data_IF_882071046942
#
_entry.id   IF_882071046942
#
_cell.length_a   1.000
_cell.length_b   1.000
_cell.length_c   1.000
_cell.angle_alpha   90.00
_cell.angle_beta   90.00
_cell.angle_gamma   90.00
#
_symmetry.space_group_name_H-M   'P 1'
#
loop_
_entity.id
_entity.type
_entity.pdbx_description
1 polymer ?
#
# COMPACT_ATOMS: atom_id res chain seq x y z
N UNK A 1 -18.29 -7.83 17.83
CA UNK A 1 -17.50 -7.78 17.85
C UNK A 1 -16.28 -8.02 17.84
N UNK A 2 -15.65 -9.00 17.93
CA UNK A 2 -14.64 -9.54 17.52
C UNK A 2 -14.45 -9.20 16.25
N UNK A 3 -14.66 -8.55 15.25
CA UNK A 3 -14.53 -8.08 14.25
C UNK A 3 -13.37 -7.09 13.99
N UNK A 4 -12.99 -6.78 14.45
CA UNK A 4 -11.94 -5.72 14.98
C UNK A 4 -10.58 -6.54 15.12
N UNK A 5 -10.81 -7.18 15.82
CA UNK A 5 -9.56 -8.13 15.96
C UNK A 5 -8.69 -9.10 14.91
N UNK A 6 -10.17 -9.61 14.32
CA UNK A 6 -9.37 -10.42 13.13
C UNK A 6 -9.00 -9.51 11.92
N UNK A 7 -9.49 -7.99 11.77
CA UNK A 7 -9.37 -6.88 10.80
C UNK A 7 -7.67 -7.00 10.79
N UNK A 8 -6.85 -7.34 11.26
CA UNK A 8 -5.57 -6.73 11.14
C UNK A 8 -5.07 -7.40 9.85
N UNK A 9 -4.91 -6.89 8.92
CA UNK A 9 -3.89 -7.22 7.40
C UNK A 9 -2.79 -8.03 7.42
N UNK A 10 -2.66 -8.76 6.80
CA UNK A 10 -1.24 -9.73 6.36
C UNK A 10 -0.33 -8.88 5.88
N UNK A 11 -0.31 -8.06 4.99
CA UNK A 11 0.39 -7.34 4.13
C UNK A 11 0.04 -6.39 3.96
N UNK A 12 1.01 -5.25 4.30
CA UNK A 12 0.85 -3.73 4.26
C UNK A 12 1.76 -3.15 3.15
N UNK A 13 0.99 -2.85 2.12
CA UNK A 13 1.14 -2.12 0.78
C UNK A 13 1.77 -0.59 0.62
N UNK A 14 3.13 -0.40 1.01
CA UNK A 14 3.46 1.25 0.78
C UNK A 14 4.28 1.57 -0.46
N UNK A 15 3.26 2.80 -0.81
CA UNK A 15 3.05 3.22 -2.13
C UNK A 15 4.02 4.64 -1.87
N UNK A 16 4.76 5.18 -2.32
CA UNK A 16 5.33 6.86 -2.26
C UNK A 16 5.06 7.32 -3.43
N UNK A 17 4.59 8.16 -3.32
CA UNK A 17 3.77 9.00 -4.58
C UNK A 17 4.25 10.28 -4.62
N UNK A 18 4.52 11.07 -5.79
CA UNK A 18 5.40 12.09 -6.10
C UNK A 18 4.88 11.96 -7.53
N UNK A 19 4.57 13.10 -7.85
CA UNK A 19 4.24 13.53 -9.13
C UNK A 19 3.56 12.70 -10.02
N UNK A 20 2.81 11.67 -9.22
CA UNK A 20 2.54 10.29 -10.45
C UNK A 20 1.08 10.25 -11.01
N UNK A 21 0.66 11.27 -11.42
CA UNK A 21 -0.60 11.22 -11.94
C UNK A 21 -1.01 10.49 -13.09
N UNK A 22 0.01 10.36 -14.14
CA UNK A 22 -0.05 9.53 -15.07
C UNK A 22 -0.24 7.83 -14.86
N UNK A 23 0.62 7.61 -13.45
CA UNK A 23 0.45 5.99 -13.73
C UNK A 23 -0.24 5.60 -12.11
N UNK A 24 -0.36 6.61 -11.06
CA UNK A 24 -0.97 5.94 -10.00
C UNK A 24 -1.97 5.34 -10.28
N UNK A 25 -2.95 5.77 -10.78
CA UNK A 25 -4.18 4.36 -11.16
C UNK A 25 -4.10 3.47 -11.45
N UNK A 26 -2.90 2.80 -12.46
CA UNK A 26 -2.64 1.93 -12.26
C UNK A 26 -2.10 0.92 -11.67
N UNK A 27 -1.49 1.97 -11.07
CA UNK A 27 -0.67 1.28 -9.88
C UNK A 27 -1.81 0.49 -8.79
N UNK A 28 -2.82 1.26 -8.00
CA UNK A 28 -3.22 1.37 -7.68
C UNK A 28 -4.24 0.74 -7.73
N UNK A 29 -5.20 0.05 -8.90
CA UNK A 29 -5.78 -0.57 -9.73
C UNK A 29 -5.25 -2.15 -9.30
N UNK A 30 -3.95 -2.51 -9.54
CA UNK A 30 -3.08 -3.64 -9.60
C UNK A 30 -3.08 -4.24 -8.14
N UNK A 31 -3.23 -3.23 -7.20
CA UNK A 31 -3.29 -3.29 -5.83
C UNK A 31 -4.55 -3.46 -5.23
N UNK A 32 -5.51 -2.74 -5.45
CA UNK A 32 -7.00 -3.21 -5.21
C UNK A 32 -7.13 -4.81 -5.54
N UNK A 33 -6.74 -5.05 -7.01
CA UNK A 33 -6.86 -6.38 -7.40
C UNK A 33 -5.99 -7.70 -7.41
N UNK A 34 -5.59 -7.54 -5.84
CA UNK A 34 -5.17 -8.48 -5.44
C UNK A 34 -5.79 -9.61 -4.81
N UNK A 35 -5.35 -11.16 -5.23
CA UNK A 35 -6.09 -12.35 -4.25
C UNK A 35 -6.16 -12.48 -3.25
N UNK A 36 -5.43 -12.00 -2.61
CA UNK A 36 -5.47 -11.62 -1.18
C UNK A 36 -5.73 -10.34 -0.72
N UNK A 37 -6.86 -10.59 -0.06
CA UNK A 37 -7.98 -9.66 0.39
C UNK A 37 -7.41 -9.08 1.85
N UNK A 38 -6.68 -10.13 2.45
CA UNK A 38 -6.14 -9.35 3.77
C UNK A 38 -5.08 -8.58 3.68
N UNK A 39 -5.23 -6.91 2.83
CA UNK A 39 -4.40 -6.44 3.05
C UNK A 39 -4.65 -4.77 3.41
N UNK A 40 -3.79 -3.80 3.52
CA UNK A 40 -3.55 -2.86 3.29
C UNK A 40 -3.32 -2.25 2.34
N UNK A 41 -3.67 -0.73 1.67
CA UNK A 41 -2.34 -0.46 1.03
C UNK A 41 -2.36 1.26 1.65
N UNK A 42 -1.05 1.91 1.88
CA UNK A 42 -0.62 2.61 2.26
C UNK A 42 -0.37 3.79 1.15
N UNK A 43 -0.63 5.06 0.74
CA UNK A 43 -0.18 5.71 -0.04
C UNK A 43 0.26 6.98 0.79
N UNK A 44 1.59 6.92 0.23
CA UNK A 44 2.16 8.35 0.66
C UNK A 44 2.64 9.24 0.05
N UNK A 45 1.56 10.43 0.02
CA UNK A 45 2.05 11.65 -0.95
C UNK A 45 2.84 12.57 -0.35
N UNK A 46 3.83 12.48 -0.63
CA UNK A 46 5.56 13.01 -0.79
C UNK A 46 4.92 14.53 -1.63
N UNK A 47 4.35 15.44 -1.60
CA UNK A 47 4.22 16.67 -1.25
C UNK A 47 4.18 17.40 -3.10
N UNK A 48 3.53 16.08 -3.49
CA UNK A 48 2.88 16.00 -4.91
C UNK A 48 2.19 17.60 -5.36
N UNK A 49 2.78 17.69 -6.17
CA UNK A 49 2.63 19.41 -6.85
C UNK A 49 1.56 19.19 -8.21
N UNK A 50 1.09 18.06 -8.78
CA UNK A 50 0.01 17.54 -9.50
C UNK A 50 -1.23 16.93 -8.73
N UNK A 51 -1.82 16.12 -9.85
CA UNK A 51 -2.90 15.92 -8.74
C UNK A 51 -3.11 14.75 -8.30
N UNK A 52 -1.90 13.95 -7.83
CA UNK A 52 -1.85 12.95 -7.13
C UNK A 52 -1.92 12.67 -5.84
N UNK A 53 -1.99 14.25 -5.11
CA UNK A 53 -2.75 13.84 -3.41
C UNK A 53 -4.11 14.06 -3.97
N UNK A 54 -4.73 14.47 -4.77
CA UNK A 54 -6.00 14.30 -4.97
C UNK A 54 -6.81 13.15 -5.35
N UNK A 55 -5.85 12.38 -6.52
CA UNK A 55 -6.60 10.68 -6.80
C UNK A 55 -6.23 10.22 -5.80
N UNK A 56 -5.36 10.11 -4.61
CA UNK A 56 -4.95 9.61 -3.52
C UNK A 56 -6.32 9.43 -3.02
N UNK A 57 -6.81 10.64 -2.48
CA UNK A 57 -8.06 10.88 -1.39
C UNK A 57 -8.98 10.17 -2.31
N UNK A 58 -9.52 10.20 -3.58
CA UNK A 58 -10.27 9.91 -4.49
C UNK A 58 -10.52 8.02 -4.11
N UNK A 59 -8.87 7.54 -4.10
CA UNK A 59 -8.97 6.25 -4.13
C UNK A 59 -9.28 5.55 -2.33
N UNK A 60 -9.08 6.83 -1.93
CA UNK A 60 -9.19 6.20 -0.09
C UNK A 60 -10.82 6.27 0.15
N UNK A 61 -11.50 7.29 -0.18
CA UNK A 61 -13.21 6.95 -0.27
C UNK A 61 -13.81 5.93 -0.77
N UNK A 62 -13.08 5.46 -1.80
CA UNK A 62 -13.62 4.54 -2.68
C UNK A 62 -13.61 2.81 -2.21
N UNK A 63 -12.46 2.91 -1.31
CA UNK A 63 -11.81 1.43 -0.39
C UNK A 63 -11.19 2.02 1.02
N UNK A 64 -11.76 1.19 1.72
CA UNK A 64 -11.63 1.30 2.80
C UNK A 64 -10.41 0.75 3.39
N UNK A 65 -9.72 -0.10 1.91
CA UNK A 65 -8.16 -0.49 3.20
C UNK A 65 -7.46 0.38 2.32
N UNK A 66 -7.45 1.45 1.79
CA UNK A 66 -6.56 2.78 1.62
C UNK A 66 -6.25 3.29 2.57
N UNK A 67 -5.33 4.04 2.85
CA UNK A 67 -5.07 4.91 3.82
C UNK A 67 -4.13 5.60 3.21
N UNK A 68 -4.54 7.19 3.45
CA UNK A 68 -3.03 8.51 2.25
C UNK A 68 -2.43 9.15 3.78
N UNK A 69 -1.70 9.12 3.54
CA UNK A 69 -0.58 10.23 4.24
C UNK A 69 0.17 11.58 3.02
N UNK A 70 -0.23 12.76 3.63
CA UNK A 70 -0.17 13.84 2.83
C UNK A 70 1.22 14.01 3.85
N UNK A 71 2.38 14.76 3.03
CA UNK A 71 3.49 15.28 3.58
C UNK A 71 3.90 15.99 3.12
N UNK A 72 5.32 17.02 3.47
CA UNK A 72 5.62 17.83 2.61
C UNK A 72 6.83 17.00 2.02
N UNK A 73 7.26 17.71 0.96
CA UNK A 73 7.77 16.79 0.07
C UNK A 73 9.60 16.33 0.81
N UNK A 74 9.91 15.28 1.14
CA UNK A 74 11.14 15.01 1.71
C UNK A 74 12.09 13.93 1.10
N UNK A 75 11.53 13.33 0.09
CA UNK A 75 12.18 12.41 -0.58
C UNK A 75 11.36 11.19 -0.29
N UNK A 76 11.45 10.04 -1.11
CA UNK A 76 10.71 8.53 -1.14
C UNK A 76 11.57 7.90 -0.29
N UNK A 77 12.68 8.01 0.62
CA UNK A 77 13.36 7.18 1.83
C UNK A 77 12.80 7.67 3.15
N UNK A 78 12.01 8.98 3.21
CA UNK A 78 11.07 9.26 4.29
C UNK A 78 9.78 9.21 4.20
N UNK A 79 9.32 9.19 2.74
CA UNK A 79 7.59 8.32 2.52
C UNK A 79 7.81 7.55 2.83
N UNK A 80 8.72 6.05 2.71
CA UNK A 80 8.86 4.89 3.15
C UNK A 80 8.53 5.04 4.59
N UNK A 81 9.42 5.43 5.29
CA UNK A 81 9.36 5.66 6.59
C UNK A 81 8.06 5.68 6.96
N UNK A 82 7.31 6.96 6.78
CA UNK A 82 6.00 7.07 7.04
C UNK A 82 5.22 6.49 7.04
N UNK A 83 5.40 5.65 5.64
CA UNK A 83 4.02 4.36 5.78
C UNK A 83 4.64 3.25 6.42
N UNK A 84 5.81 2.91 7.07
CA UNK A 84 5.90 1.61 8.32
C UNK A 84 5.25 2.40 9.12
N UNK A 85 5.66 3.57 9.51
CA UNK A 85 5.43 3.90 10.94
C UNK A 85 3.53 3.59 11.29
N UNK A 86 2.74 3.47 10.53
CA UNK A 86 1.32 3.06 10.73
C UNK A 86 0.91 1.61 9.79
N UNK A 87 2.18 1.11 9.21
CA UNK A 87 1.67 -0.26 8.86
C UNK A 87 0.88 -1.02 10.21
N UNK A 88 0.15 -1.72 9.66
CA UNK A 88 -0.10 -2.72 10.61
C UNK A 88 -0.19 -4.07 9.99
N UNK A 89 0.66 -4.73 9.17
CA UNK A 89 0.77 -5.52 8.46
C UNK A 89 1.69 -6.24 9.03
N UNK A 90 1.43 -7.91 9.15
CA UNK A 90 2.59 -8.71 9.77
C UNK A 90 3.47 -8.45 8.55
N UNK A 91 3.43 -8.41 7.53
CA UNK A 91 4.67 -8.30 6.16
C UNK A 91 4.11 -7.04 5.37
N UNK A 92 5.39 -6.53 4.91
CA UNK A 92 5.33 -4.80 3.94
C UNK A 92 5.72 -5.38 3.16
N UNK A 93 5.10 -5.02 1.85
CA UNK A 93 5.80 -4.74 0.55
C UNK A 93 5.86 -2.94 -0.11
N UNK A 94 7.18 -2.96 -0.67
CA UNK A 94 7.30 -1.21 -1.22
C UNK A 94 6.64 -1.41 -2.84
N UNK A 95 6.04 -0.66 -3.00
CA UNK A 95 5.70 -0.53 -4.71
C UNK A 95 5.73 0.93 -5.41
N UNK A 96 6.97 1.47 -6.28
CA UNK A 96 6.82 2.47 -6.88
C UNK A 96 5.42 2.88 -7.46
N UNK A 97 5.09 4.40 -7.63
CA UNK A 97 3.60 4.60 -7.82
C UNK A 97 3.82 4.18 -9.34
N UNK A 98 4.58 4.43 -10.22
CA UNK A 98 4.59 3.69 -11.73
C UNK A 98 4.60 2.44 -11.88
N UNK A 99 4.48 1.60 -10.86
CA UNK A 99 4.69 0.32 -11.12
C UNK A 99 3.29 -0.41 -10.84
N UNK A 100 3.26 -1.95 -11.51
CA UNK A 100 2.19 -2.19 -11.17
C UNK A 100 2.46 -4.07 -10.86
N UNK A 101 1.81 -4.71 -10.58
CA UNK A 101 2.00 -6.33 -9.61
C UNK A 101 0.69 -7.03 -10.51
N UNK A 102 1.18 -8.59 -10.49
CA UNK A 102 0.17 -9.49 -10.65
C UNK A 102 -0.74 -9.71 -9.72
N UNK A 103 -1.73 -10.32 -10.18
CA UNK A 103 -3.29 -10.29 -9.44
C UNK A 103 -3.21 -11.09 -8.34
N UNK A 104 -1.68 -11.90 -7.99
CA UNK A 104 -1.58 -12.96 -7.08
C UNK A 104 -0.26 -12.58 -6.50
N UNK A 105 0.43 -11.65 -6.62
CA UNK A 105 1.36 -11.80 -6.39
C UNK A 105 1.70 -11.45 -4.53
N UNK A 106 0.83 -10.60 -3.93
CA UNK A 106 0.53 -10.74 -2.61
C UNK A 106 0.38 -11.97 -2.35
N UNK A 107 -0.39 -12.56 -2.50
CA UNK A 107 -0.99 -14.26 -1.89
C UNK A 107 0.39 -14.68 -2.12
N UNK A 108 1.18 -15.35 -3.13
CA UNK A 108 2.35 -15.57 -3.09
C UNK A 108 3.36 -15.76 -2.53
N UNK A 109 3.66 -14.15 -2.18
CA UNK A 109 4.64 -13.64 -1.19
C UNK A 109 4.18 -13.94 0.53
N UNK A 110 3.29 -14.23 0.47
CA UNK A 110 2.88 -14.14 2.28
C UNK A 110 2.65 -15.77 2.05
N UNK A 111 2.24 -16.48 1.73
CA UNK A 111 2.37 -17.92 1.32
C UNK A 111 3.94 -18.19 1.51
N UNK A 112 4.93 -17.56 0.66
CA UNK A 112 6.22 -18.40 0.83
C UNK A 112 6.76 -17.69 2.46
N UNK A 113 6.34 -16.38 2.55
CA UNK A 113 6.90 -15.94 3.83
C UNK A 113 6.77 -16.71 5.39
N UNK A 114 4.92 -17.03 5.27
CA UNK A 114 4.73 -18.09 6.17
C UNK A 114 5.11 -18.61 6.05
N UNK A 115 5.67 -20.01 5.00
CA UNK A 115 6.01 -21.22 5.14
C UNK A 115 7.75 -20.83 5.41
N UNK A 116 8.46 -19.99 5.12
CA UNK A 116 10.30 -19.96 5.45
C UNK A 116 10.23 -19.34 7.06
N UNK A 117 8.84 -19.30 7.69
CA UNK A 117 8.90 -19.30 9.12
C UNK A 117 8.61 -20.25 9.90
N UNK A 118 8.00 -21.26 9.30
CA UNK A 118 7.78 -22.50 10.10
C UNK A 118 8.78 -23.26 10.03
N UNK A 119 9.65 -22.78 8.72
CA UNK A 119 10.88 -23.98 9.00
C UNK A 119 12.13 -23.10 10.20
N UNK A 120 11.70 -22.14 10.94
CA UNK A 120 12.63 -21.66 11.55
C UNK A 120 12.05 -22.11 13.00
#
# INVERSE_FOLDING_TARGET
>A
MMESAISKPLVSIIVPVYNAERYIKRCVDSLRGQTLQNIEIILVDDGSKDNSGCLCDEFAQQDSKIHVIHKQNAGQGLARNDGLNIAKGRYVLFIDSDDFIEPDTCEKLSDRMEREQADL
#
